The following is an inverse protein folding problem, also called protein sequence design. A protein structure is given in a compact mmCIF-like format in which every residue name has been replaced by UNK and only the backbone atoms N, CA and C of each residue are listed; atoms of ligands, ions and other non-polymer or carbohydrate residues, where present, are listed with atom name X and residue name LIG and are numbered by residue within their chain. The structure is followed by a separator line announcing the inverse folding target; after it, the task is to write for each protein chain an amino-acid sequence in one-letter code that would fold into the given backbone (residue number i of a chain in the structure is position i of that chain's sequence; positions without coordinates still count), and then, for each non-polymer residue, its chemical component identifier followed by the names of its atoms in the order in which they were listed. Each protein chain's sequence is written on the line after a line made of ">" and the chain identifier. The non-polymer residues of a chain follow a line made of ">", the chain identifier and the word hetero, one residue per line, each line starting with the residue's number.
data_IF_299190857426
#
_entry.id   IF_299190857426
#
_cell.length_a   1.000
_cell.length_b   1.000
_cell.length_c   1.000
_cell.angle_alpha   90.00
_cell.angle_beta   90.00
_cell.angle_gamma   90.00
#
_symmetry.space_group_name_H-M   'P 1'
#
loop_
_entity.id
_entity.type
_entity.pdbx_description
1 polymer ?
#
# COMPACT_ATOMS: atom_id res chain seq x y z
N UNK A 1 4.21 10.11 -24.00
CA UNK A 1 3.00 9.16 -23.83
C UNK A 1 2.87 10.39 -22.59
N UNK A 2 1.03 10.30 -22.57
CA UNK A 2 0.19 11.31 -21.66
C UNK A 2 -0.10 10.05 -20.55
N UNK A 3 -0.58 9.79 -19.86
CA UNK A 3 -1.94 8.75 -19.19
C UNK A 3 -2.68 9.65 -18.49
N UNK A 4 -3.79 8.96 -18.81
CA UNK A 4 -5.14 9.59 -17.82
C UNK A 4 -5.81 8.50 -17.09
N UNK A 5 -5.86 9.06 -15.33
CA UNK A 5 -5.99 8.50 -15.03
C UNK A 5 -7.69 8.36 -14.64
N UNK A 6 -8.08 6.97 -13.95
CA UNK A 6 -9.65 6.92 -13.65
C UNK A 6 -10.14 8.13 -13.24
N UNK A 7 -9.47 8.49 -12.27
CA UNK A 7 -10.08 9.76 -10.92
C UNK A 7 -8.65 10.77 -11.14
N UNK A 8 -8.56 12.23 -11.11
CA UNK A 8 -7.81 12.92 -11.37
C UNK A 8 -7.29 14.02 -12.47
N UNK A 9 -6.33 14.17 -12.53
CA UNK A 9 -6.15 15.53 -13.74
C UNK A 9 -5.01 14.23 -14.75
N UNK A 10 -4.99 14.95 -15.86
CA UNK A 10 -3.73 13.89 -16.52
C UNK A 10 -2.06 13.80 -16.14
N UNK A 11 -1.27 12.95 -16.06
CA UNK A 11 -0.25 12.94 -15.49
C UNK A 11 1.32 12.36 -16.42
N UNK A 12 2.21 12.31 -16.02
CA UNK A 12 3.52 12.27 -16.99
C UNK A 12 3.60 10.77 -16.77
N UNK A 13 4.45 9.70 -17.15
CA UNK A 13 4.84 8.75 -17.43
C UNK A 13 5.55 8.33 -15.87
N UNK A 14 6.24 9.30 -15.35
CA UNK A 14 7.05 9.21 -13.96
C UNK A 14 6.40 9.43 -12.96
N UNK A 15 5.48 9.78 -12.91
CA UNK A 15 4.33 10.05 -11.75
C UNK A 15 3.57 8.47 -11.40
N UNK A 16 3.93 7.77 -12.24
CA UNK A 16 3.09 6.31 -12.00
C UNK A 16 4.22 5.91 -10.98
N UNK A 17 5.52 5.97 -10.97
CA UNK A 17 6.62 5.71 -10.18
C UNK A 17 5.97 5.27 -8.62
N UNK A 18 5.34 6.63 -7.94
CA UNK A 18 4.68 6.58 -7.12
C UNK A 18 3.56 5.46 -6.28
N UNK A 19 2.97 5.40 -7.18
CA UNK A 19 1.99 4.21 -7.37
C UNK A 19 2.38 2.28 -7.22
N UNK A 20 3.20 2.37 -8.00
CA UNK A 20 4.59 1.22 -8.29
C UNK A 20 5.22 1.36 -7.07
N UNK A 21 5.75 2.23 -6.44
CA UNK A 21 6.90 1.89 -5.10
C UNK A 21 5.91 1.89 -3.84
N UNK A 22 4.72 2.79 -3.84
CA UNK A 22 3.59 2.19 -3.07
C UNK A 22 2.89 0.94 -2.60
N UNK A 23 2.75 0.10 -3.56
CA UNK A 23 2.41 -1.48 -3.65
C UNK A 23 3.37 -2.17 -3.89
N UNK A 24 4.92 -1.77 -3.83
CA UNK A 24 6.34 -2.88 -3.36
C UNK A 24 6.16 -2.52 -2.23
N UNK A 25 6.39 -1.65 -1.93
CA UNK A 25 6.92 -1.06 -0.02
C UNK A 25 5.15 -2.07 0.64
N UNK A 26 4.14 -1.97 0.40
CA UNK A 26 3.11 -2.49 1.04
C UNK A 26 3.32 -3.80 1.09
N UNK A 27 3.84 -4.57 -0.26
CA UNK A 27 3.67 -6.26 -0.18
C UNK A 27 4.66 -6.67 0.20
N UNK A 28 5.86 -5.44 0.06
CA UNK A 28 6.87 -6.50 1.21
C UNK A 28 7.34 -6.32 2.32
N UNK A 29 6.49 -5.43 2.89
CA UNK A 29 6.67 -4.88 4.66
C UNK A 29 5.44 -6.34 4.76
N UNK A 30 4.20 -5.78 4.02
CA UNK A 30 3.38 -7.11 4.92
C UNK A 30 3.08 -9.01 4.75
N UNK A 31 4.08 -9.16 3.79
CA UNK A 31 5.28 -10.58 3.89
C UNK A 31 5.76 -10.53 4.87
N UNK A 32 6.83 -9.46 5.04
CA UNK A 32 7.55 -9.58 5.94
C UNK A 32 6.57 -9.67 7.68
N UNK A 33 5.61 -8.86 7.71
CA UNK A 33 5.04 -9.57 9.08
C UNK A 33 4.50 -10.67 8.86
N UNK A 34 4.14 -11.27 7.91
CA UNK A 34 3.80 -13.10 8.21
C UNK A 34 4.59 -13.50 8.39
N UNK A 35 6.20 -13.56 7.60
CA UNK A 35 6.82 -14.59 7.51
C UNK A 35 7.23 -14.16 9.28
N UNK A 36 7.54 -13.26 9.75
CA UNK A 36 7.59 -12.94 10.99
C UNK A 36 6.08 -13.52 12.43
N UNK A 37 5.22 -14.52 11.56
CA UNK A 37 4.59 -14.76 11.98
C UNK A 37 3.70 -13.68 12.98
N UNK A 38 3.40 -12.59 12.73
CA UNK A 38 2.54 -11.56 13.19
C UNK A 38 1.05 -11.50 12.66
N UNK A 39 0.64 -11.31 13.81
CA UNK A 39 -1.02 -11.20 13.17
C UNK A 39 -1.48 -9.91 12.75
N UNK A 40 -2.37 -10.08 12.13
CA UNK A 40 -3.40 -8.96 10.78
C UNK A 40 -3.34 -7.76 12.01
N UNK A 41 -3.71 -7.58 13.32
CA UNK A 41 -3.39 -6.53 14.01
C UNK A 41 -2.08 -5.83 14.60
N UNK A 42 -0.60 -6.40 14.46
CA UNK A 42 0.39 -6.26 14.75
C UNK A 42 0.87 -5.86 13.23
N UNK A 43 0.26 -6.72 12.24
CA UNK A 43 0.75 -5.97 10.85
C UNK A 43 0.49 -4.95 10.74
N UNK A 44 -1.12 -4.20 11.00
CA UNK A 44 -1.40 -2.72 10.77
C UNK A 44 -0.99 -1.91 11.57
N UNK A 45 -0.36 -2.19 12.61
CA UNK A 45 0.39 -1.36 13.83
C UNK A 45 1.92 -1.29 13.12
N UNK A 46 2.31 -2.00 12.54
CA UNK A 46 3.87 -2.15 11.81
C UNK A 46 4.01 -1.44 10.47
N UNK A 47 3.11 -1.71 9.93
CA UNK A 47 3.19 -1.33 7.97
C UNK A 47 2.67 -0.23 8.22
N UNK A 48 3.36 0.98 8.57
CA UNK A 48 2.75 2.60 8.57
C UNK A 48 3.03 3.15 7.18
N UNK A 49 4.16 2.98 6.67
CA UNK A 49 4.77 3.11 5.10
C UNK A 49 4.37 5.43 5.20
N UNK A 50 4.59 6.14 6.07
CA UNK A 50 4.86 7.38 6.71
C UNK A 50 4.95 8.54 5.08
N UNK A 51 6.10 8.07 4.49
CA UNK A 51 6.28 8.65 3.42
C UNK A 51 5.85 8.59 1.83
N UNK A 52 4.57 7.78 1.99
CA UNK A 52 3.72 7.45 1.03
C UNK A 52 2.29 8.62 1.56
N UNK A 53 2.65 9.67 2.73
CA UNK A 53 1.61 10.15 2.95
C UNK A 53 1.35 11.75 1.89
N UNK A 54 0.21 12.24 2.45
CA UNK A 54 -0.15 13.45 1.60
C UNK A 54 -1.80 13.43 0.55
N UNK A 55 -2.18 11.80 0.69
CA UNK A 55 -3.62 11.66 -0.07
C UNK A 55 -4.50 12.01 1.14
N UNK A 56 -5.54 12.76 0.96
CA UNK A 56 -6.24 13.13 2.32
C UNK A 56 -6.79 11.79 2.76
N UNK A 57 -7.11 10.56 2.08
CA UNK A 57 -7.92 9.38 3.06
C UNK A 57 -6.40 8.57 3.08
N UNK A 58 -5.32 8.67 2.98
CA UNK A 58 -4.16 7.99 3.53
C UNK A 58 -4.46 7.45 4.17
N UNK A 59 -4.89 7.81 5.44
CA UNK A 59 -5.02 6.80 7.08
C UNK A 59 -6.25 5.65 6.68
N UNK A 60 -7.04 6.06 6.16
CA UNK A 60 -7.70 5.20 6.11
C UNK A 60 -7.63 3.89 5.09
N UNK A 61 -7.26 4.62 3.90
CA UNK A 61 -7.54 3.76 3.08
C UNK A 61 -5.88 2.60 3.48
N UNK A 62 -4.98 3.24 4.06
CA UNK A 62 -3.83 2.14 4.35
C UNK A 62 -3.75 1.31 5.27
N UNK A 63 -4.47 1.66 6.54
CA UNK A 63 -4.51 0.89 7.51
C UNK A 63 -5.98 0.10 7.60
N UNK A 64 -6.87 0.46 6.78
CA UNK A 64 -8.35 -0.51 7.33
C UNK A 64 -8.62 -0.44 6.28
N UNK A 65 -8.14 -0.34 5.09
CA UNK A 65 -8.28 -1.58 3.70
C UNK A 65 -7.16 -2.23 2.98
N UNK A 66 -6.20 -1.25 2.56
CA UNK A 66 -5.06 -1.85 1.63
C UNK A 66 -4.13 -3.07 2.62
N UNK A 67 -3.61 -2.42 4.09
CA UNK A 67 -2.58 -3.57 4.70
C UNK A 67 -3.68 -4.37 4.97
N UNK A 68 -4.83 -4.73 5.59
CA UNK A 68 -5.72 -5.71 6.25
C UNK A 68 -5.81 -6.76 5.02
N UNK A 69 -6.05 -5.82 3.85
CA UNK A 69 -6.65 -7.16 2.20
C UNK A 69 -5.50 -7.93 1.92
N UNK A 70 -4.48 -7.21 1.83
CA UNK A 70 -2.73 -7.62 1.31
C UNK A 70 -2.57 -8.65 2.27
N UNK A 71 -2.58 -8.49 3.84
CA UNK A 71 -2.42 -9.43 4.85
C UNK A 71 -3.45 -11.03 4.34
N UNK A 72 -4.67 -10.64 4.22
CA UNK A 72 -5.76 -11.59 4.11
C UNK A 72 -5.27 -12.46 2.54
N UNK A 73 -4.88 -11.91 1.89
CA UNK A 73 -4.72 -12.13 0.37
C UNK A 73 -3.21 -12.99 0.48
N UNK A 74 -2.30 -12.41 0.80
CA UNK A 74 -0.72 -13.15 0.77
C UNK A 74 -0.56 -14.22 1.97
N UNK A 75 -1.46 -14.47 3.11
CA UNK A 75 -1.42 -15.47 3.76
C UNK A 75 -2.16 -17.03 3.29
N UNK A 76 -2.55 -16.44 2.49
CA UNK A 76 -3.67 -18.35 1.44
C UNK A 76 -2.77 -18.81 0.82
N UNK A 77 -1.51 -18.20 0.38
CA UNK A 77 -0.45 -19.22 -0.20
C UNK A 77 -0.25 -20.57 0.95
#
# INVERSE_FOLDING_TARGET
>A
ARIIPGHGVAMKREDLKWHIDYLAAVKMSVQDAIDQGLSLEETVKQVTTPEFGGYALFGWVHSDLNVPAAYKDLSKK
#
